data_IF_872747565466
#
_entry.id   IF_872747565466
#
_cell.length_a   1.000
_cell.length_b   1.000
_cell.length_c   1.000
_cell.angle_alpha   90.00
_cell.angle_beta   90.00
_cell.angle_gamma   90.00
#
_symmetry.space_group_name_H-M   'P 1'
#
loop_
_entity.id
_entity.type
_entity.pdbx_description
1 polymer ?
#
# COMPACT_ATOMS: atom_id res chain seq x y z
N UNK A 1 -18.47 20.00 20.24
CA UNK A 1 -19.32 18.41 21.47
C UNK A 1 -17.94 17.54 21.57
N UNK A 2 -17.52 17.35 22.95
CA UNK A 2 -17.31 15.93 23.18
C UNK A 2 -18.23 14.55 23.67
N UNK A 3 -18.08 13.98 22.12
CA UNK A 3 -18.74 12.41 23.00
C UNK A 3 -20.60 12.19 22.33
N UNK A 4 -19.96 12.16 20.56
CA UNK A 4 -21.43 12.02 20.14
C UNK A 4 -20.98 10.35 19.55
N UNK A 5 -20.02 9.27 20.35
CA UNK A 5 -19.39 7.77 19.89
C UNK A 5 -18.78 7.80 21.15
N UNK A 6 -18.63 6.69 21.76
CA UNK A 6 -18.38 5.79 22.72
C UNK A 6 -16.71 5.54 22.37
N UNK A 7 -15.63 5.25 23.30
CA UNK A 7 -14.38 5.20 23.30
C UNK A 7 -13.86 3.92 22.28
N UNK A 8 -15.21 2.87 22.28
CA UNK A 8 -14.63 1.64 21.59
C UNK A 8 -15.65 1.86 20.36
N UNK A 9 -16.17 3.16 19.88
CA UNK A 9 -16.84 2.60 18.83
C UNK A 9 -16.36 3.63 17.69
N UNK A 10 -16.67 2.84 16.57
CA UNK A 10 -15.88 3.44 14.90
C UNK A 10 -16.54 4.68 14.66
N UNK A 11 -15.58 5.62 14.23
CA UNK A 11 -15.61 7.18 13.64
C UNK A 11 -15.76 7.15 12.38
N UNK A 12 -16.50 7.28 11.33
CA UNK A 12 -16.49 7.30 9.94
C UNK A 12 -15.68 8.82 10.02
N UNK A 13 -14.94 8.44 9.16
CA UNK A 13 -13.68 10.07 8.90
C UNK A 13 -13.96 10.40 7.33
N UNK A 14 -14.16 11.03 6.94
CA UNK A 14 -13.32 12.14 6.05
C UNK A 14 -12.42 13.13 5.54
N UNK A 15 -11.60 12.06 4.88
CA UNK A 15 -9.98 12.79 4.83
C UNK A 15 -10.02 13.83 3.50
N UNK A 16 -11.21 14.91 3.82
CA UNK A 16 -10.79 15.89 2.99
C UNK A 16 -9.57 16.88 2.44
N UNK A 17 -9.75 16.37 1.18
CA UNK A 17 -8.68 17.27 0.33
C UNK A 17 -9.11 18.11 -1.16
N UNK A 18 -8.50 19.03 -1.10
CA UNK A 18 -8.63 19.98 -2.45
C UNK A 18 -9.18 19.09 -3.78
N UNK A 19 -9.13 18.02 -3.68
CA UNK A 19 -9.06 17.59 -4.98
C UNK A 19 -9.69 15.82 -5.07
N UNK A 20 -9.80 15.84 -3.81
CA UNK A 20 -10.67 14.21 -3.52
C UNK A 20 -11.07 14.40 -2.17
N UNK A 21 -11.46 13.06 -1.52
CA UNK A 21 -12.37 12.69 -0.63
C UNK A 21 -11.90 11.39 -0.34
N UNK A 22 -11.32 10.99 0.91
CA UNK A 22 -11.18 9.63 1.10
C UNK A 22 -11.79 8.68 2.32
N UNK A 23 -12.73 8.41 2.45
CA UNK A 23 -13.08 7.64 3.70
C UNK A 23 -12.42 6.30 4.52
N UNK A 24 -12.27 6.39 6.16
CA UNK A 24 -12.19 5.71 6.58
C UNK A 24 -12.76 5.61 7.89
N UNK A 25 -12.52 4.20 8.58
CA UNK A 25 -12.59 4.28 9.97
C UNK A 25 -11.89 4.20 10.70
N UNK A 26 -11.94 4.63 12.34
CA UNK A 26 -10.74 4.48 12.97
C UNK A 26 -11.40 4.88 14.80
N UNK A 27 -10.72 4.15 15.21
CA UNK A 27 -11.63 3.67 16.99
C UNK A 27 -11.98 5.44 17.36
N UNK A 28 -12.81 5.64 18.02
CA UNK A 28 -13.18 7.26 18.76
C UNK A 28 -11.86 7.51 19.95
N UNK A 29 -11.29 6.58 20.70
CA UNK A 29 -10.47 6.94 21.24
C UNK A 29 -9.09 7.14 20.99
N UNK A 30 -8.70 6.23 19.49
CA UNK A 30 -8.00 6.94 18.54
C UNK A 30 -8.07 8.34 17.89
N UNK A 31 -9.11 8.98 17.64
CA UNK A 31 -9.69 9.64 17.08
C UNK A 31 -9.51 10.95 18.27
N UNK A 32 -9.87 10.80 18.89
CA UNK A 32 -9.59 11.56 20.70
C UNK A 32 -8.33 11.77 20.98
N UNK A 33 -7.57 10.67 21.14
CA UNK A 33 -5.89 11.07 21.39
C UNK A 33 -5.41 11.98 19.48
N UNK A 34 -6.23 11.67 18.62
CA UNK A 34 -5.28 12.62 17.66
C UNK A 34 -5.70 13.79 17.83
N UNK A 35 -6.56 14.31 18.84
CA UNK A 35 -7.04 15.95 19.00
C UNK A 35 -7.25 16.01 17.68
N UNK A 36 -7.99 15.91 16.61
CA UNK A 36 -9.06 16.01 15.39
C UNK A 36 -10.31 16.55 15.68
N UNK A 37 -10.07 18.07 15.14
CA UNK A 37 -11.16 19.17 15.33
C UNK A 37 -12.28 18.83 13.61
N UNK A 38 -13.08 18.31 13.81
CA UNK A 38 -13.80 18.44 12.87
C UNK A 38 -15.13 18.20 12.66
N UNK A 39 -15.88 19.01 11.61
CA UNK A 39 -17.68 19.18 11.61
C UNK A 39 -18.02 17.55 11.41
N UNK A 40 -19.10 17.28 11.98
CA UNK A 40 -19.77 16.43 11.44
C UNK A 40 -20.89 15.98 10.73
N UNK A 41 -20.69 15.95 9.71
CA UNK A 41 -22.49 15.54 8.80
C UNK A 41 -22.55 14.15 8.07
N UNK A 42 -24.01 14.29 9.01
CA UNK A 42 -24.64 12.30 8.98
C UNK A 42 -23.73 11.76 9.26
N UNK A 43 -23.30 11.46 10.72
CA UNK A 43 -21.97 10.85 11.53
C UNK A 43 -20.67 10.38 10.72
N UNK A 44 -20.17 11.45 9.84
CA UNK A 44 -18.87 11.75 9.06
C UNK A 44 -18.15 12.42 9.51
N UNK A 45 -17.37 12.17 10.10
CA UNK A 45 -16.27 13.46 10.27
C UNK A 45 -15.50 14.14 9.80
N UNK A 46 -16.12 15.22 9.14
CA UNK A 46 -15.06 16.51 7.68
C UNK A 46 -13.40 16.54 8.30
N UNK A 47 -12.14 15.85 7.82
CA UNK A 47 -11.15 16.09 8.60
C UNK A 47 -10.58 17.47 7.48
N UNK A 48 -10.31 18.47 7.68
CA UNK A 48 -9.75 19.58 6.38
C UNK A 48 -8.25 19.75 6.83
N UNK A 49 -7.87 19.46 8.18
CA UNK A 49 -6.37 19.79 8.29
C UNK A 49 -4.96 19.16 7.73
N UNK A 50 -4.43 19.52 7.15
CA UNK A 50 -3.43 18.27 6.51
C UNK A 50 -3.07 17.64 7.25
N UNK A 51 -2.27 17.99 8.44
CA UNK A 51 -1.03 17.69 9.20
C UNK A 51 -2.25 16.72 10.51
N UNK A 52 -3.87 16.61 10.37
CA UNK A 52 -4.36 15.86 11.28
C UNK A 52 -4.91 14.56 10.04
N UNK A 53 -4.91 14.58 8.96
CA UNK A 53 -4.87 13.84 7.98
C UNK A 53 -4.03 13.08 7.83
N UNK A 54 -2.67 13.20 7.53
CA UNK A 54 -1.83 12.72 7.79
C UNK A 54 -1.16 11.91 9.09
N UNK A 55 -1.78 12.05 10.14
CA UNK A 55 -2.00 11.44 11.36
C UNK A 55 -2.44 10.31 11.20
N UNK A 56 -4.04 10.58 10.86
CA UNK A 56 -4.64 9.81 11.01
C UNK A 56 -4.63 8.31 9.86
N UNK A 57 -3.75 8.51 8.96
CA UNK A 57 -3.30 8.33 7.57
C UNK A 57 -2.04 7.06 7.84
N UNK A 58 -1.90 7.46 8.85
CA UNK A 58 -0.75 6.33 9.53
C UNK A 58 -1.22 5.17 10.55
N UNK A 59 -2.50 5.61 11.26
CA UNK A 59 -3.01 4.43 11.75
C UNK A 59 -3.83 3.51 10.55
N UNK A 60 -3.70 4.00 9.40
CA UNK A 60 -4.44 2.89 8.69
C UNK A 60 -3.99 1.23 8.37
N UNK A 61 -4.64 0.44 8.71
CA UNK A 61 -4.51 -0.76 8.40
C UNK A 61 -5.34 -1.50 7.11
N UNK A 62 -5.00 -2.01 6.09
CA UNK A 62 -5.76 -3.02 4.89
C UNK A 62 -6.51 -3.79 5.71
N UNK A 63 -7.80 -3.79 6.05
CA UNK A 63 -8.14 -5.33 6.19
C UNK A 63 -9.15 -5.72 5.31
N UNK A 64 -9.39 -7.38 4.91
CA UNK A 64 -9.66 -7.65 4.03
C UNK A 64 -11.41 -7.32 4.14
N UNK A 65 -12.45 -7.04 2.65
CA UNK A 65 -13.06 -6.16 2.75
C UNK A 65 -14.52 -7.30 3.92
N UNK A 66 -14.48 -8.50 3.94
CA UNK A 66 -15.48 -9.32 4.69
C UNK A 66 -14.92 -8.93 6.21
N UNK A 67 -13.95 -8.77 6.61
CA UNK A 67 -13.56 -8.46 8.14
C UNK A 67 -13.47 -6.83 8.30
N UNK A 68 -13.79 -6.33 7.27
CA UNK A 68 -14.28 -4.55 7.09
C UNK A 68 -15.83 -4.29 7.49
N UNK A 69 -16.47 -5.31 6.76
CA UNK A 69 -17.81 -5.46 6.84
C UNK A 69 -18.55 -5.97 8.18
N UNK A 70 -17.77 -7.28 8.83
CA UNK A 70 -18.01 -7.59 9.88
C UNK A 70 -17.57 -6.14 11.21
N UNK A 71 -16.84 -5.51 11.20
CA UNK A 71 -16.51 -4.70 12.10
C UNK A 71 -17.57 -3.17 11.97
N UNK A 72 -18.08 -3.29 11.00
CA UNK A 72 -19.15 -2.34 10.36
C UNK A 72 -20.86 -2.71 10.64
N UNK A 73 -20.75 -4.04 10.61
CA UNK A 73 -22.08 -4.45 11.43
C UNK A 73 -22.06 -4.51 12.74
N UNK A 74 -21.13 -4.43 13.61
CA UNK A 74 -20.92 -5.10 14.55
C UNK A 74 -21.06 -3.25 15.61
N UNK A 75 -20.31 -2.55 14.51
CA UNK A 75 -20.74 -1.16 15.23
C UNK A 75 -21.74 -0.26 14.90
N UNK A 76 -22.96 -1.44 14.13
CA UNK A 76 -24.24 -0.35 13.86
C UNK A 76 -23.83 0.33 12.54
N UNK A 77 -23.49 -0.29 12.04
CA UNK A 77 -23.20 0.84 10.33
C UNK A 77 -23.29 -0.07 9.26
N UNK A 78 -23.99 -0.18 8.33
CA UNK A 78 -24.31 -0.16 6.90
C UNK A 78 -23.08 -0.68 5.82
N UNK A 79 -22.72 -1.82 6.38
CA UNK A 79 -21.45 -2.26 5.54
C UNK A 79 -21.54 -1.75 3.59
N UNK A 80 -20.82 -2.39 3.13
CA UNK A 80 -20.80 -1.58 1.25
C UNK A 80 -21.21 -2.85 1.08
N UNK A 81 -20.54 -3.99 0.98
CA UNK A 81 -21.72 -5.37 0.55
C UNK A 81 -22.31 -5.41 1.63
N UNK A 82 -23.92 -5.85 1.63
CA UNK A 82 -24.72 -6.10 2.88
C UNK A 82 -24.10 -8.05 2.55
N UNK A 83 -23.65 -8.65 3.80
CA UNK A 83 -23.56 -10.27 3.88
C UNK A 83 -24.58 -10.14 4.83
N UNK A 84 -24.77 -11.57 4.77
CA UNK A 84 -25.95 -12.56 5.67
C UNK A 84 -25.56 -11.82 7.23
N UNK A 85 -26.31 -11.72 8.26
CA UNK A 85 -25.91 -11.77 9.71
C UNK A 85 -24.92 -12.58 9.96
N UNK A 86 -24.91 -14.03 9.81
CA UNK A 86 -24.51 -15.16 9.86
C UNK A 86 -23.34 -15.28 9.29
N UNK A 87 -22.78 -14.64 8.17
CA UNK A 87 -21.70 -14.52 7.57
C UNK A 87 -20.59 -13.46 8.36
N UNK A 88 -21.06 -12.22 9.15
CA UNK A 88 -20.46 -11.56 9.59
C UNK A 88 -19.93 -11.98 10.83
N UNK A 89 -20.56 -13.29 11.60
CA UNK A 89 -20.25 -13.55 12.62
C UNK A 89 -19.29 -15.02 13.06
N UNK A 90 -19.18 -15.83 11.28
CA UNK A 90 -18.17 -16.93 11.35
C UNK A 90 -16.99 -16.50 10.85
N UNK A 91 -16.32 -16.44 12.21
CA UNK A 91 -14.78 -15.34 12.06
C UNK A 91 -14.20 -17.04 11.28
N UNK A 92 -14.52 -18.84 11.57
CA UNK A 92 -13.91 -19.48 11.40
C UNK A 92 -13.65 -19.96 9.63
N UNK A 93 -15.37 -19.05 8.88
CA UNK A 93 -15.36 -18.52 7.36
C UNK A 93 -14.20 -17.65 7.09
N UNK A 94 -14.59 -16.53 7.69
CA UNK A 94 -13.72 -15.70 7.37
C UNK A 94 -12.47 -15.80 6.92
N UNK A 95 -11.98 -16.44 7.85
CA UNK A 95 -10.08 -16.58 7.41
C UNK A 95 -9.82 -17.57 6.86
N UNK A 96 -10.57 -18.52 6.10
CA UNK A 96 -10.55 -19.76 5.26
C UNK A 96 -11.21 -18.89 3.76
N UNK A 97 -12.27 -17.65 4.04
CA UNK A 97 -12.76 -17.26 2.51
C UNK A 97 -11.82 -16.12 2.02
N UNK A 98 -10.84 -15.42 3.11
CA UNK A 98 -10.58 -13.81 2.93
C UNK A 98 -9.84 -14.12 1.54
N UNK A 99 -10.82 -13.55 0.77
CA UNK A 99 -10.40 -13.45 -0.83
C UNK A 99 -9.67 -11.66 -0.69
N UNK A 100 -8.46 -11.44 -0.99
CA UNK A 100 -7.37 -10.17 -1.00
C UNK A 100 -7.86 -9.77 -1.86
N UNK A 101 -8.30 -8.06 -1.94
CA UNK A 101 -8.16 -7.50 -3.41
C UNK A 101 -7.34 -7.46 -4.30
N UNK A 102 -7.93 -7.61 -5.97
CA UNK A 102 -7.29 -8.06 -6.77
C UNK A 102 -5.78 -6.97 -6.74
N UNK A 103 -4.89 -7.68 -7.15
CA UNK A 103 -3.18 -6.71 -6.81
C UNK A 103 -2.51 -6.42 -5.53
N UNK A 104 -3.28 -6.86 -4.62
CA UNK A 104 -2.31 -7.03 -2.74
C UNK A 104 -1.45 -8.14 -2.82
N UNK A 105 -0.62 -8.24 -1.96
CA UNK A 105 0.13 -9.05 -1.16
C UNK A 105 0.31 -8.92 0.22
N UNK A 106 0.44 -10.31 0.64
CA UNK A 106 0.53 -10.57 2.37
C UNK A 106 2.14 -10.31 2.40
N UNK A 107 2.55 -9.48 3.15
CA UNK A 107 4.06 -9.24 3.56
C UNK A 107 4.03 -9.78 5.09
N UNK A 108 4.72 -10.80 5.45
CA UNK A 108 4.55 -10.89 6.99
C UNK A 108 5.27 -9.65 8.15
N UNK A 109 6.01 -8.64 7.78
CA UNK A 109 6.33 -8.00 8.11
C UNK A 109 5.34 -6.78 8.54
N UNK A 110 4.87 -6.42 7.51
CA UNK A 110 4.31 -5.15 7.12
C UNK A 110 2.44 -5.77 6.67
N UNK A 111 1.66 -6.89 7.31
CA UNK A 111 0.73 -7.27 6.37
C UNK A 111 0.16 -7.21 5.19
N UNK A 112 -1.07 -6.59 5.04
CA UNK A 112 -1.84 -6.77 3.49
C UNK A 112 -1.38 -5.89 2.89
N UNK A 113 -0.48 -5.11 1.97
CA UNK A 113 0.19 -4.30 0.82
C UNK A 113 -0.02 -3.99 -0.57
N UNK A 114 -0.11 -3.19 -0.87
CA UNK A 114 0.00 -2.81 -2.42
C UNK A 114 1.45 -3.15 -2.83
N UNK A 115 2.01 -4.13 -3.84
CA UNK A 115 2.83 -4.63 -4.50
C UNK A 115 3.57 -3.45 -4.97
N UNK A 116 4.72 -3.58 -4.83
CA UNK A 116 5.64 -3.00 -6.02
C UNK A 116 6.53 -4.33 -6.70
N UNK A 117 6.77 -3.78 -7.61
CA UNK A 117 7.63 -5.31 -8.73
C UNK A 117 9.26 -4.95 -8.80
N UNK A 118 9.42 -5.88 -8.66
CA UNK A 118 11.56 -5.92 -8.61
C UNK A 118 11.93 -7.16 -8.99
N UNK A 119 13.32 -7.05 -9.68
CA UNK A 119 13.82 -8.39 -10.08
C UNK A 119 13.87 -10.09 -9.19
N UNK A 120 13.73 -10.93 -9.37
CA UNK A 120 13.64 -12.00 -8.52
C UNK A 120 14.68 -12.10 -7.47
N UNK A 121 15.95 -11.76 -7.93
CA UNK A 121 17.29 -11.34 -7.03
C UNK A 121 16.86 -10.66 -6.15
N UNK A 122 16.46 -9.16 -5.99
CA UNK A 122 16.16 -8.70 -5.13
C UNK A 122 14.98 -9.31 -4.36
N UNK A 123 14.29 -9.70 -4.83
CA UNK A 123 12.96 -10.30 -3.76
C UNK A 123 13.61 -11.57 -2.84
N UNK A 124 14.87 -12.14 -3.32
CA UNK A 124 15.58 -12.82 -2.82
C UNK A 124 15.93 -12.57 -1.58
N UNK A 125 17.09 -11.14 -1.76
CA UNK A 125 17.88 -10.32 -0.99
C UNK A 125 16.86 -10.02 0.23
N UNK A 126 15.42 -9.58 -0.48
CA UNK A 126 14.59 -9.50 0.88
C UNK A 126 14.14 -10.10 1.69
N UNK A 127 13.31 -11.87 1.61
CA UNK A 127 13.19 -12.94 1.79
C UNK A 127 14.52 -13.50 2.91
N UNK A 128 15.73 -13.11 2.39
CA UNK A 128 17.03 -13.23 3.07
C UNK A 128 17.67 -12.11 4.90
N UNK A 129 16.70 -11.42 4.42
CA UNK A 129 17.06 -10.52 5.32
C UNK A 129 18.10 -9.30 4.82
N UNK A 130 19.04 -10.24 3.89
CA UNK A 130 20.25 -9.66 3.45
C UNK A 130 20.68 -8.38 2.85
N UNK A 131 21.31 -7.89 2.68
CA UNK A 131 21.58 -6.91 1.64
C UNK A 131 21.95 -7.20 0.45
N UNK A 132 21.30 -6.87 -0.95
CA UNK A 132 22.02 -7.01 -2.48
C UNK A 132 23.37 -7.38 -2.56
N UNK A 133 24.12 -8.24 -2.69
CA UNK A 133 25.54 -8.58 -2.50
C UNK A 133 26.07 -9.05 -3.74
N UNK A 134 25.75 -9.77 -4.56
CA UNK A 134 25.61 -10.38 -6.29
C UNK A 134 25.34 -9.82 -7.10
N UNK A 135 24.79 -8.86 -7.02
CA UNK A 135 23.78 -8.34 -8.57
C UNK A 135 24.01 -6.72 -8.28
N UNK A 136 24.11 -6.35 -9.65
CA UNK A 136 24.13 -5.37 -10.05
C UNK A 136 23.10 -4.48 -10.36
N UNK A 137 22.41 -3.65 -9.59
CA UNK A 137 21.24 -2.90 -9.36
C UNK A 137 20.84 -1.58 -10.41
N UNK A 138 19.79 -1.26 -10.86
CA UNK A 138 19.88 -0.26 -11.94
C UNK A 138 18.19 -0.05 -11.31
N UNK A 139 18.03 1.42 -11.68
CA UNK A 139 17.14 2.33 -11.67
C UNK A 139 16.22 2.15 -13.16
N UNK A 140 15.03 1.89 -12.80
CA UNK A 140 14.24 1.52 -13.97
C UNK A 140 13.70 2.82 -14.00
N UNK A 141 13.22 3.64 -14.83
CA UNK A 141 12.24 4.93 -15.28
C UNK A 141 11.35 4.60 -15.92
N UNK A 142 9.96 4.78 -15.43
CA UNK A 142 9.07 4.16 -16.35
C UNK A 142 8.61 6.07 -17.12
N UNK A 143 9.08 5.97 -18.32
CA UNK A 143 8.95 7.33 -19.04
C UNK A 143 7.57 7.39 -19.71
N UNK A 144 6.68 5.81 -19.89
CA UNK A 144 5.25 6.23 -20.26
C UNK A 144 4.31 7.09 -19.40
N UNK A 145 4.46 7.29 -18.19
CA UNK A 145 3.43 7.64 -16.85
C UNK A 145 4.26 9.55 -17.15
N UNK A 146 3.72 10.04 -16.41
CA UNK A 146 3.87 11.76 -16.72
C UNK A 146 4.68 12.09 -15.15
N UNK A 147 4.73 10.92 -14.75
CA UNK A 147 5.89 10.95 -13.14
C UNK A 147 6.85 10.66 -12.79
N UNK A 148 6.79 9.79 -13.89
CA UNK A 148 8.24 8.99 -14.03
C UNK A 148 8.71 8.04 -12.92
N UNK A 149 7.62 7.31 -12.72
CA UNK A 149 7.72 6.43 -11.88
C UNK A 149 9.24 5.25 -11.62
N UNK A 150 9.91 5.25 -10.53
CA UNK A 150 10.65 4.95 -10.17
C UNK A 150 10.92 3.25 -9.54
N UNK A 151 11.52 2.59 -10.36
CA UNK A 151 11.81 1.12 -10.35
C UNK A 151 13.11 0.72 -9.73
N UNK A 152 13.06 -0.94 -9.25
CA UNK A 152 13.97 -1.37 -8.91
C UNK A 152 14.62 -2.67 -9.59
N UNK A 153 15.27 -2.79 -10.14
CA UNK A 153 15.42 -4.24 -11.24
C UNK A 153 17.14 -4.80 -11.18
N UNK A 154 17.56 -6.03 -11.02
CA UNK A 154 19.07 -6.33 -11.34
C UNK A 154 19.19 -6.00 -12.94
N UNK A 155 20.13 -5.71 -13.32
CA UNK A 155 20.77 -5.58 -14.55
C UNK A 155 20.80 -7.21 -15.69
N UNK A 156 20.97 -7.95 -14.56
CA UNK A 156 20.90 -9.25 -15.52
C UNK A 156 19.39 -9.63 -15.84
N UNK A 157 18.49 -9.37 -14.89
CA UNK A 157 16.68 -9.67 -15.22
C UNK A 157 16.75 -8.39 -16.35
N UNK A 158 17.17 -7.46 -16.29
CA UNK A 158 17.07 -6.61 -17.74
C UNK A 158 16.90 -6.96 -18.90
N UNK A 159 18.65 -7.82 -18.90
CA UNK A 159 18.95 -8.26 -19.95
C UNK A 159 18.36 -8.85 -20.36
N UNK A 160 18.17 -10.22 -19.34
CA UNK A 160 17.18 -11.42 -19.97
C UNK A 160 15.30 -11.14 -20.56
N UNK A 161 15.18 -10.10 -20.09
CA UNK A 161 13.61 -9.70 -20.06
C UNK A 161 13.31 -8.91 -21.62
N UNK A 162 14.52 -7.73 -21.51
CA UNK A 162 14.43 -6.32 -22.31
C UNK A 162 15.46 -7.25 -23.89
N UNK A 163 16.43 -8.06 -22.96
CA UNK A 163 17.49 -8.55 -24.20
C UNK A 163 18.41 -7.59 -24.09
N UNK A 164 19.22 -7.92 -24.75
CA UNK A 164 20.91 -7.78 -24.48
C UNK A 164 21.38 -5.73 -24.93
N UNK A 165 20.22 -5.62 -25.71
CA UNK A 165 20.17 -3.93 -26.28
C UNK A 165 19.91 -2.97 -25.01
N UNK A 166 18.99 -3.13 -24.03
CA UNK A 166 18.85 -2.48 -23.00
C UNK A 166 20.02 -1.58 -22.62
N UNK A 167 19.76 -0.51 -22.97
CA UNK A 167 20.99 1.41 -22.85
C UNK A 167 20.97 1.17 -21.25
N UNK A 168 21.07 0.50 -20.47
CA UNK A 168 21.33 0.62 -18.95
C UNK A 168 22.92 1.85 -19.32
N UNK A 169 22.73 2.87 -19.17
CA UNK A 169 23.27 4.41 -18.76
C UNK A 169 23.50 4.68 -17.66
N UNK A 170 24.95 4.98 -17.02
CA UNK A 170 24.93 5.11 -15.55
C UNK A 170 23.64 4.21 -14.15
N UNK A 171 23.30 3.43 -14.57
CA UNK A 171 23.16 2.48 -13.44
C UNK A 171 21.22 2.97 -13.28
N UNK A 172 21.09 3.68 -14.10
CA UNK A 172 19.81 3.93 -14.83
C UNK A 172 19.29 3.14 -16.25
N UNK A 173 17.75 3.08 -16.17
CA UNK A 173 17.35 2.32 -17.30
C UNK A 173 16.09 3.42 -18.11
N UNK A 174 15.80 4.47 -18.64
CA UNK A 174 14.74 4.83 -18.94
C UNK A 174 14.03 4.02 -20.32
N UNK A 175 12.64 3.10 -19.62
CA UNK A 175 11.68 2.90 -20.70
C UNK A 175 10.76 3.69 -21.16
N UNK A 176 10.18 4.01 -22.13
CA UNK A 176 9.67 4.99 -22.92
C UNK A 176 8.63 4.31 -23.50
N UNK A 177 9.13 2.93 -24.21
CA UNK A 177 7.91 2.14 -24.96
C UNK A 177 7.40 1.49 -23.92
N UNK A 178 6.20 1.44 -24.15
CA UNK A 178 4.70 1.11 -23.20
C UNK A 178 4.46 -0.47 -23.42
N UNK A 179 4.90 -1.32 -24.33
CA UNK A 179 5.20 -2.48 -24.74
C UNK A 179 6.42 -3.14 -23.80
N UNK A 180 7.13 -2.39 -23.80
CA UNK A 180 8.71 -3.05 -23.50
C UNK A 180 8.58 -2.98 -21.61
N UNK A 181 7.65 -1.75 -21.55
CA UNK A 181 7.96 -1.68 -20.00
C UNK A 181 6.64 -2.79 -19.33
N UNK A 182 5.29 -2.59 -20.35
CA UNK A 182 4.37 -4.32 -19.70
C UNK A 182 5.05 -5.40 -20.06
N UNK A 183 6.17 -5.74 -21.00
CA UNK A 183 7.12 -7.13 -20.88
C UNK A 183 7.39 -7.06 -19.45
N UNK A 184 8.48 -5.85 -18.98
CA UNK A 184 9.11 -5.70 -17.80
C UNK A 184 8.28 -5.91 -16.73
N UNK A 185 6.77 -5.60 -16.62
CA UNK A 185 5.97 -5.33 -15.65
C UNK A 185 5.42 -6.95 -15.59
N UNK A 186 5.48 -7.83 -16.40
CA UNK A 186 4.50 -8.97 -16.34
C UNK A 186 5.68 -9.81 -16.19
N UNK A 187 6.83 -9.98 -16.04
CA UNK A 187 8.18 -10.78 -15.42
C UNK A 187 8.27 -10.12 -14.16
N UNK A 188 8.26 -8.97 -13.62
CA UNK A 188 8.50 -8.93 -12.20
C UNK A 188 7.79 -9.64 -11.11
N UNK A 189 9.02 -9.68 -10.41
CA UNK A 189 8.34 -10.43 -9.50
C UNK A 189 7.48 -8.92 -7.92
N UNK A 190 6.06 -9.15 -7.20
CA UNK A 190 5.69 -8.70 -6.64
C UNK A 190 6.21 -8.29 -4.93
N UNK A 191 6.33 -7.47 -4.67
CA UNK A 191 7.25 -7.34 -3.04
C UNK A 191 6.45 -6.28 -2.44
N UNK A 192 6.88 -6.17 -0.98
CA UNK A 192 6.56 -5.08 -0.26
C UNK A 192 7.38 -3.88 -0.53
N UNK A 193 6.78 -2.74 -0.60
CA UNK A 193 7.47 -1.11 -0.97
C UNK A 193 8.56 -1.03 0.28
N UNK A 194 8.17 -1.69 1.32
CA UNK A 194 8.68 -1.25 2.55
C UNK A 194 10.16 -2.08 2.90
N UNK A 195 9.93 -3.32 2.92
CA UNK A 195 10.96 -4.48 2.54
C UNK A 195 12.08 -3.78 1.57
N UNK A 196 11.41 -3.34 0.19
CA UNK A 196 12.20 -3.29 -0.84
C UNK A 196 13.20 -1.69 -0.17
N UNK A 197 12.97 -0.74 -0.14
CA UNK A 197 13.54 0.08 0.59
C UNK A 197 14.45 -0.05 1.74
N UNK A 198 14.26 -0.90 2.50
CA UNK A 198 15.09 -1.59 3.96
C UNK A 198 16.55 -1.94 2.98
N UNK A 199 15.72 -2.85 2.16
CA UNK A 199 16.59 -3.67 1.69
C UNK A 199 18.22 -2.80 0.62
N UNK A 200 17.26 -2.16 -0.10
CA UNK A 200 17.97 -1.50 -1.08
C UNK A 200 18.53 -0.28 -0.01
N UNK A 201 18.32 0.50 1.45
CA UNK A 201 19.23 1.05 1.79
C UNK A 201 20.46 0.42 2.77
N UNK A 202 20.18 -0.79 3.16
CA UNK A 202 21.22 -1.76 3.58
C UNK A 202 22.32 -2.04 2.46
N UNK A 203 21.91 -1.96 1.04
CA UNK A 203 22.34 -2.30 0.44
C UNK A 203 23.59 -1.04 -0.52
N UNK A 204 23.46 0.04 0.41
CA UNK A 204 23.84 1.23 -0.24
C UNK A 204 23.28 2.16 -1.14
N UNK A 205 22.33 1.63 -1.31
CA UNK A 205 21.16 2.29 -2.95
C UNK A 205 19.91 2.71 -1.85
N UNK A 206 20.05 3.73 -2.66
CA UNK A 206 18.79 4.59 -2.16
C UNK A 206 18.99 6.78 -1.82
N UNK A 207 17.86 6.73 -3.05
CA UNK A 207 17.57 8.56 -3.02
C UNK A 207 16.34 8.00 -1.91
N UNK A 208 16.52 9.40 -1.15
CA UNK A 208 15.03 9.83 -0.65
C UNK A 208 13.85 10.20 -1.01
N UNK A 209 13.56 9.79 -2.18
CA UNK A 209 12.28 10.20 -2.96
C UNK A 209 12.19 8.98 -4.00
N UNK A 210 12.16 7.87 -3.10
CA UNK A 210 10.96 6.76 -3.02
C UNK A 210 9.65 7.17 -2.74
N UNK A 211 9.10 7.22 -3.76
CA UNK A 211 7.46 7.76 -3.69
C UNK A 211 7.07 6.99 -2.17
N UNK A 212 6.70 8.03 -1.38
CA UNK A 212 5.35 7.10 -0.25
C UNK A 212 4.01 6.23 -0.72
#
# INVERSE_FOLDING_TARGET
MRGQFAPGELVKVSLDRPKYSREMWVLRAEFDELEVEAPFVGNVAHVTAFPKIAALERLRAYGCSTCVDELLVRSGETPREPRSLQQAFDTSVVAADATWPEGFVQCERHGLISPVLTSPDIKAAILSTGGIRDCRVVQVIDGTTRYEQKYWFSEAFLHQVLGPGAGVEDSALRIADEEAFRVLWNAGEPVCRYCLRETLKRSGLGDDDTPA
#
